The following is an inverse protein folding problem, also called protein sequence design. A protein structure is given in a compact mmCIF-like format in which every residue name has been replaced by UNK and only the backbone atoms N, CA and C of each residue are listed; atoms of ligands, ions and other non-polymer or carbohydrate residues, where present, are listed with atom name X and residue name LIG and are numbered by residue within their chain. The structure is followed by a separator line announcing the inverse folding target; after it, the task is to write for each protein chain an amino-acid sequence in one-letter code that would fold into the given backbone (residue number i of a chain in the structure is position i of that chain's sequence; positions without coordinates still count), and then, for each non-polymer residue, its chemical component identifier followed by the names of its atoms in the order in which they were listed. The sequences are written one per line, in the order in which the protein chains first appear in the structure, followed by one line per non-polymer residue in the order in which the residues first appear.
data_IF_825398956586
#
_entry.id   IF_825398956586
#
_cell.length_a   1.000
_cell.length_b   1.000
_cell.length_c   1.000
_cell.angle_alpha   90.00
_cell.angle_beta   90.00
_cell.angle_gamma   90.00
#
_symmetry.space_group_name_H-M   'P 1'
#
loop_
_entity.id
_entity.type
_entity.pdbx_description
1 polymer ?
#
# COMPACT_ATOMS: atom_id res chain seq x y z
N UNK A 1 -23.75 -0.57 34.72
CA UNK A 1 -23.11 0.26 33.93
C UNK A 1 -24.01 1.34 33.76
N UNK A 2 -23.77 2.42 33.96
CA UNK A 2 -24.58 3.87 33.55
C UNK A 2 -24.32 4.34 32.41
N UNK A 3 -25.22 5.07 31.72
CA UNK A 3 -25.97 5.36 30.05
C UNK A 3 -24.45 6.22 29.88
N UNK A 4 -23.91 7.14 30.80
CA UNK A 4 -22.64 7.84 30.71
C UNK A 4 -21.63 7.18 30.96
N UNK A 5 -21.21 6.17 31.04
CA UNK A 5 -20.20 5.05 31.11
C UNK A 5 -19.72 4.46 30.03
N UNK A 6 -21.02 4.08 29.03
CA UNK A 6 -21.34 3.85 27.65
C UNK A 6 -20.60 4.46 26.40
N UNK A 7 -21.29 6.05 26.81
CA UNK A 7 -20.92 6.93 25.95
C UNK A 7 -19.78 7.15 26.06
N UNK A 8 -18.86 7.42 27.13
CA UNK A 8 -17.68 7.90 27.46
C UNK A 8 -16.53 6.90 26.83
N UNK A 9 -16.97 5.40 26.86
CA UNK A 9 -16.20 4.32 26.43
C UNK A 9 -16.17 4.41 24.79
N UNK A 10 -17.84 4.29 24.72
CA UNK A 10 -17.88 4.54 22.84
C UNK A 10 -16.43 6.17 22.39
N UNK A 11 -17.24 7.24 22.88
CA UNK A 11 -16.23 8.32 22.40
C UNK A 11 -14.49 8.47 22.40
N UNK A 12 -13.76 7.22 23.54
CA UNK A 12 -12.70 7.03 23.99
C UNK A 12 -12.04 5.37 22.60
N UNK A 13 -13.27 5.20 22.23
CA UNK A 13 -12.55 4.15 21.49
C UNK A 13 -13.03 4.45 20.20
N UNK A 14 -14.18 4.77 19.64
CA UNK A 14 -14.11 5.02 18.40
C UNK A 14 -13.58 5.33 17.51
N UNK A 15 -12.73 6.93 17.86
CA UNK A 15 -11.46 7.10 17.26
C UNK A 15 -10.35 6.35 16.81
N UNK A 16 -9.84 5.45 17.91
CA UNK A 16 -8.87 4.44 17.20
C UNK A 16 -9.54 3.79 16.74
N UNK A 17 -10.25 3.47 16.23
CA UNK A 17 -11.15 2.07 15.04
C UNK A 17 -11.43 2.97 14.23
N UNK A 18 -11.88 3.99 14.13
CA UNK A 18 -11.68 4.81 13.05
C UNK A 18 -10.78 5.09 12.49
N UNK A 19 -9.46 5.67 12.94
CA UNK A 19 -8.13 5.88 12.14
C UNK A 19 -7.71 4.13 11.91
N UNK A 20 -7.75 2.96 12.45
CA UNK A 20 -7.59 1.91 11.91
C UNK A 20 -7.97 1.34 10.59
N UNK A 21 -9.38 1.96 9.99
CA UNK A 21 -10.31 1.77 9.24
C UNK A 21 -9.50 2.62 8.12
N UNK A 22 -9.23 3.68 8.41
CA UNK A 22 -8.47 4.87 7.47
C UNK A 22 -7.33 4.25 6.92
N UNK A 23 -6.79 3.81 7.96
CA UNK A 23 -5.02 3.30 7.36
C UNK A 23 -4.94 2.04 6.83
N UNK A 24 -6.45 0.91 6.74
CA UNK A 24 -6.80 0.23 6.31
C UNK A 24 -6.78 -0.01 4.99
N UNK A 25 -8.03 1.30 4.47
CA UNK A 25 -8.32 2.10 3.23
C UNK A 25 -7.13 2.51 2.24
N UNK A 26 -5.87 3.07 2.89
CA UNK A 26 -4.93 4.07 2.82
C UNK A 26 -3.85 2.65 2.24
N UNK A 27 -3.65 1.98 3.24
CA UNK A 27 -2.32 0.42 2.56
C UNK A 27 -3.00 0.02 1.65
N UNK A 28 -1.67 -0.64 0.80
CA UNK A 28 -1.94 -1.93 0.42
C UNK A 28 -3.03 -2.76 0.40
N UNK A 29 -3.58 -3.61 -0.85
CA UNK A 29 -4.03 -4.64 -0.59
C UNK A 29 -3.29 -5.86 -0.23
N UNK A 30 -3.77 -6.22 1.01
CA UNK A 30 -3.06 -7.59 1.19
C UNK A 30 -3.93 -8.81 1.19
N UNK A 31 -2.98 -10.16 0.43
CA UNK A 31 -3.97 -11.09 0.27
C UNK A 31 -4.76 -11.77 2.14
N UNK A 32 -3.62 -11.32 3.09
CA UNK A 32 -4.43 -12.09 4.45
C UNK A 32 -5.74 -11.41 4.88
N UNK A 33 -6.76 -11.50 4.96
CA UNK A 33 -7.52 -10.86 5.69
C UNK A 33 -7.33 -10.45 7.09
N UNK A 34 -7.05 -9.58 7.27
CA UNK A 34 -6.79 -9.51 9.11
C UNK A 34 -8.15 -9.61 10.05
N UNK A 35 -7.61 -10.67 11.01
CA UNK A 35 -8.64 -10.19 11.61
C UNK A 35 -9.47 -9.34 12.56
N UNK A 36 -10.83 -9.45 12.58
CA UNK A 36 -11.87 -8.18 13.00
C UNK A 36 -11.35 -7.92 14.61
N UNK A 37 -10.71 -8.80 15.34
CA UNK A 37 -10.59 -8.50 16.61
C UNK A 37 -8.77 -8.13 16.27
N UNK A 38 -7.89 -8.54 15.88
CA UNK A 38 -6.79 -7.39 15.83
C UNK A 38 -6.88 -5.78 15.54
N UNK A 39 -8.24 -5.59 14.40
CA UNK A 39 -8.37 -4.47 13.92
C UNK A 39 -8.86 -3.52 15.32
N UNK A 40 -10.02 -4.10 16.10
CA UNK A 40 -10.22 -3.71 16.98
C UNK A 40 -9.37 -3.65 18.01
N UNK A 41 -8.71 -4.45 18.62
CA UNK A 41 -7.14 -4.06 19.59
C UNK A 41 -6.69 -3.46 19.10
N UNK A 42 -5.82 -3.25 18.13
CA UNK A 42 -5.05 -2.09 17.63
C UNK A 42 -5.81 -0.51 17.63
N UNK A 43 -6.85 -1.20 17.44
CA UNK A 43 -7.91 -0.04 17.39
C UNK A 43 -7.98 1.38 18.63
N UNK A 44 -7.95 -0.02 19.54
CA UNK A 44 -8.41 0.32 20.84
C UNK A 44 -7.09 1.19 21.43
N UNK A 45 -6.06 0.40 21.37
CA UNK A 45 -4.54 0.85 21.71
C UNK A 45 -3.94 2.30 20.97
N UNK A 46 -4.56 2.36 19.86
CA UNK A 46 -4.17 3.86 18.73
C UNK A 46 -5.24 5.23 19.16
N UNK A 47 -6.68 4.51 19.81
CA UNK A 47 -7.28 5.56 20.57
C UNK A 47 -6.56 6.36 21.73
N UNK A 48 -6.07 5.83 22.36
CA UNK A 48 -5.26 6.53 23.54
C UNK A 48 -4.56 7.81 23.20
N UNK A 49 -3.06 7.21 22.35
CA UNK A 49 -2.60 8.61 21.92
C UNK A 49 -2.99 9.69 21.28
N UNK A 50 -4.12 9.25 20.51
CA UNK A 50 -5.21 10.14 19.93
C UNK A 50 -5.78 11.29 20.45
N UNK A 51 -6.47 10.49 21.88
CA UNK A 51 -7.58 11.10 22.85
C UNK A 51 -6.58 11.86 23.82
N UNK A 52 -4.77 11.61 23.83
CA UNK A 52 -4.24 12.65 24.50
C UNK A 52 -3.81 13.60 24.09
N UNK A 53 -3.80 13.75 22.26
CA UNK A 53 -3.17 14.54 21.33
C UNK A 53 -4.18 15.96 21.06
N UNK A 54 -5.17 14.89 21.07
CA UNK A 54 -6.35 16.00 21.20
C UNK A 54 -6.90 16.74 21.92
N UNK A 55 -6.21 16.43 23.39
CA UNK A 55 -6.86 16.97 24.65
C UNK A 55 -5.47 17.94 24.95
N UNK A 56 -4.23 17.34 24.47
CA UNK A 56 -3.28 18.50 24.98
C UNK A 56 -3.46 19.72 23.99
N UNK A 57 -3.98 19.47 22.53
CA UNK A 57 -3.95 20.44 21.54
C UNK A 57 -4.92 21.74 22.35
N UNK A 58 -6.46 20.76 22.71
CA UNK A 58 -7.45 21.74 22.81
C UNK A 58 -6.88 22.39 24.20
N UNK A 59 -6.39 21.86 25.26
CA UNK A 59 -5.72 22.29 26.50
C UNK A 59 -5.15 23.81 26.05
N UNK A 60 -4.15 23.60 25.16
CA UNK A 60 -3.36 24.28 24.68
C UNK A 60 -3.99 25.96 23.89
N UNK A 61 -4.99 25.62 23.14
CA UNK A 61 -5.95 26.54 22.53
C UNK A 61 -6.62 27.00 23.41
N UNK A 62 -7.36 26.74 24.48
CA UNK A 62 -7.98 27.22 25.49
C UNK A 62 -7.33 27.34 26.66
N UNK A 63 -6.03 27.71 26.98
CA UNK A 63 -5.42 28.19 28.19
C UNK A 63 -5.65 27.75 29.42
N UNK A 64 -6.13 25.85 29.57
CA UNK A 64 -6.19 25.24 30.61
C UNK A 64 -5.18 24.47 30.97
N UNK A 65 -5.14 24.75 32.33
CA UNK A 65 -3.61 23.85 32.90
C UNK A 65 -4.30 23.01 33.64
N UNK A 66 -5.14 23.15 34.18
CA UNK A 66 -5.20 21.65 34.92
C UNK A 66 -6.51 21.07 34.14
N UNK A 67 -6.28 19.20 34.90
CA UNK A 67 -7.26 18.40 34.72
C UNK A 67 -8.54 18.97 34.97
N UNK A 68 -8.97 19.29 36.32
CA UNK A 68 -10.14 19.92 36.51
C UNK A 68 -10.52 21.56 35.86
N UNK A 69 -10.31 22.00 34.94
CA UNK A 69 -10.83 22.90 34.44
C UNK A 69 -10.57 22.38 33.18
N UNK A 70 -10.31 21.49 32.15
CA UNK A 70 -10.66 20.61 31.67
C UNK A 70 -12.09 20.39 31.24
N UNK A 71 -11.82 19.09 32.52
CA UNK A 71 -13.41 18.39 32.90
C UNK A 71 -14.62 19.11 32.97
N UNK A 72 -14.49 20.15 33.26
CA UNK A 72 -15.81 21.68 33.45
C UNK A 72 -15.63 22.18 32.02
N UNK A 73 -14.50 22.11 31.08
CA UNK A 73 -14.85 22.57 29.70
C UNK A 73 -15.42 21.67 28.78
N UNK A 74 -15.61 20.42 29.28
CA UNK A 74 -16.60 19.43 28.59
C UNK A 74 -17.76 19.90 29.12
N UNK A 75 -18.31 20.18 30.26
CA UNK A 75 -19.59 21.21 30.01
C UNK A 75 -20.13 21.72 29.63
N UNK A 76 -19.29 22.65 28.42
CA UNK A 76 -19.86 23.05 27.50
C UNK A 76 -20.21 22.24 26.31
N UNK A 77 -21.26 22.86 25.14
CA UNK A 77 -21.73 21.54 24.54
C UNK A 77 -20.57 22.59 23.58
N UNK A 78 -20.26 23.40 23.24
CA UNK A 78 -19.22 24.15 22.05
C UNK A 78 -18.11 23.82 22.12
N UNK A 79 -17.53 23.89 23.21
CA UNK A 79 -16.05 22.87 23.43
C UNK A 79 -16.36 21.24 23.37
N UNK A 80 -17.37 20.66 23.65
CA UNK A 80 -17.53 19.82 23.06
C UNK A 80 -17.31 18.92 21.65
N UNK A 81 -18.08 19.97 20.89
CA UNK A 81 -18.43 19.85 19.80
C UNK A 81 -16.82 19.65 18.93
N UNK A 82 -16.34 20.99 19.01
CA UNK A 82 -14.76 21.50 19.02
C UNK A 82 -14.01 20.30 19.33
N UNK A 83 -13.91 19.93 20.21
CA UNK A 83 -13.30 18.60 20.78
C UNK A 83 -13.27 17.17 20.14
N UNK A 84 -14.78 17.28 19.66
CA UNK A 84 -15.21 16.00 18.81
C UNK A 84 -14.51 16.11 17.43
N UNK A 85 -14.59 17.20 16.98
CA UNK A 85 -14.28 17.39 15.57
C UNK A 85 -12.86 17.17 15.70
N UNK A 86 -12.11 17.69 15.85
CA UNK A 86 -10.74 17.97 16.31
C UNK A 86 -10.22 16.23 16.98
N UNK A 87 -10.63 15.80 18.03
CA UNK A 87 -10.71 13.85 17.52
C UNK A 87 -10.86 13.19 15.91
N UNK A 88 -11.98 13.93 15.17
CA UNK A 88 -12.16 12.85 13.97
C UNK A 88 -10.79 13.40 12.95
N UNK A 89 -10.65 14.50 13.16
CA UNK A 89 -9.34 15.02 12.43
C UNK A 89 -8.45 14.59 12.77
N UNK A 90 -7.59 14.43 14.20
CA UNK A 90 -6.63 13.18 14.52
C UNK A 90 -6.59 12.35 14.24
N UNK A 91 -7.47 11.81 14.17
CA UNK A 91 -7.86 10.15 14.27
C UNK A 91 -7.73 9.83 12.37
N UNK A 92 -8.37 10.62 11.78
CA UNK A 92 -7.51 10.64 10.17
C UNK A 92 -6.88 10.76 9.95
N UNK A 93 -5.65 12.16 10.74
CA UNK A 93 -4.32 12.12 9.84
C UNK A 93 -3.54 10.63 10.87
N UNK A 94 -3.62 10.43 11.70
CA UNK A 94 -2.94 9.40 12.51
C UNK A 94 -3.11 7.88 11.43
N UNK A 95 -4.70 7.99 10.93
CA UNK A 95 -5.29 6.58 9.90
C UNK A 95 -3.73 6.70 8.83
N UNK A 96 -3.80 7.54 8.11
CA UNK A 96 -3.40 8.54 6.78
C UNK A 96 -2.15 8.00 6.78
N UNK A 97 -1.41 8.67 8.06
CA UNK A 97 0.09 8.33 8.35
C UNK A 97 0.32 6.79 8.51
N UNK A 98 -0.26 5.91 9.26
CA UNK A 98 -0.50 4.72 9.77
C UNK A 98 -0.23 4.13 8.22
N UNK A 99 -1.51 4.36 7.70
CA UNK A 99 -1.85 3.76 6.58
C UNK A 99 -0.35 3.70 5.00
N UNK A 100 0.08 4.88 5.11
CA UNK A 100 1.37 5.03 4.35
C UNK A 100 2.85 4.72 4.82
N UNK A 101 2.79 4.54 6.16
CA UNK A 101 4.31 4.51 6.94
C UNK A 101 4.72 3.09 7.13
N UNK A 102 3.70 2.04 6.62
CA UNK A 102 4.17 0.56 6.84
C UNK A 102 5.74 0.17 5.94
N UNK A 103 5.75 0.88 5.12
CA UNK A 103 7.35 0.05 4.16
C UNK A 103 8.38 0.88 5.16
N UNK A 104 7.62 2.27 5.72
CA UNK A 104 9.35 2.64 6.53
C UNK A 104 9.66 1.98 7.49
N UNK A 105 8.92 0.99 8.22
CA UNK A 105 9.27 0.52 9.16
C UNK A 105 10.31 -0.70 8.84
N UNK A 106 10.12 -1.27 7.91
CA UNK A 106 11.15 -2.16 7.59
C UNK A 106 12.19 -1.87 6.85
N UNK A 107 12.10 -0.50 6.26
CA UNK A 107 13.35 0.13 6.07
C UNK A 107 14.32 0.39 7.14
N UNK A 108 13.38 0.51 8.53
CA UNK A 108 14.32 0.90 9.48
C UNK A 108 14.97 -0.20 10.36
N UNK A 109 13.93 -1.97 9.82
CA UNK A 109 14.80 -2.59 10.59
C UNK A 109 15.40 -3.67 9.44
N UNK A 110 15.76 -3.15 8.05
CA UNK A 110 16.85 -3.37 7.00
C UNK A 110 18.00 -2.57 7.31
N UNK A 111 17.97 -1.07 8.34
CA UNK A 111 19.34 -0.61 7.89
C UNK A 111 20.21 -1.33 9.44
N UNK A 112 18.90 -2.25 10.51
CA UNK A 112 19.70 -2.54 11.63
C UNK A 112 19.92 -4.54 10.92
N UNK A 113 19.59 -5.10 10.46
CA UNK A 113 19.81 -6.06 9.67
C UNK A 113 21.28 -6.21 9.02
N UNK A 114 21.07 -4.83 7.85
CA UNK A 114 22.24 -4.54 6.94
C UNK A 114 23.42 -4.40 7.75
N UNK A 115 23.54 -3.50 8.83
CA UNK A 115 24.84 -3.92 9.72
C UNK A 115 25.35 -5.02 10.21
N UNK A 116 24.38 -5.91 10.25
CA UNK A 116 24.19 -7.39 11.33
C UNK A 116 24.79 -8.23 10.19
N UNK A 117 24.69 -7.44 8.76
CA UNK A 117 25.10 -8.34 7.57
C UNK A 117 23.97 -9.79 6.96
N UNK A 118 22.71 -9.21 7.53
CA UNK A 118 21.48 -10.08 7.21
C UNK A 118 20.86 -9.73 5.84
N UNK A 119 20.58 -10.31 5.10
CA UNK A 119 20.03 -10.29 4.03
C UNK A 119 18.24 -9.37 4.43
N UNK A 120 18.44 -8.01 3.43
CA UNK A 120 17.33 -7.53 3.81
C UNK A 120 15.69 -8.28 3.68
N UNK A 121 14.80 -8.11 4.33
CA UNK A 121 13.62 -8.23 4.57
C UNK A 121 12.65 -7.50 3.35
N UNK A 122 11.33 -8.07 2.94
CA UNK A 122 10.42 -7.20 2.70
C UNK A 122 9.23 -8.32 2.71
N UNK A 123 7.92 -7.54 3.22
CA UNK A 123 6.58 -8.05 3.38
C UNK A 123 6.18 -7.98 2.05
N UNK A 124 6.47 -6.89 1.51
CA UNK A 124 5.77 -7.22 -0.39
C UNK A 124 5.94 -8.80 -0.98
N UNK A 125 4.53 -8.86 -1.71
CA UNK A 125 4.64 -9.96 -2.49
C UNK A 125 5.30 -9.80 -3.57
N UNK A 126 6.03 -10.54 -4.44
CA UNK A 126 6.95 -10.60 -5.63
C UNK A 126 6.04 -9.31 -7.06
N UNK A 127 4.62 -9.97 -7.05
CA UNK A 127 3.90 -9.34 -8.13
C UNK A 127 3.73 -7.81 -7.79
N UNK A 128 3.84 -7.39 -6.17
CA UNK A 128 3.78 -5.28 -6.28
C UNK A 128 5.36 -5.01 -6.44
N UNK A 129 5.94 -5.55 -5.85
CA UNK A 129 7.44 -5.03 -6.07
C UNK A 129 7.85 -5.16 -8.40
N UNK A 130 7.32 -6.04 -8.39
CA UNK A 130 7.55 -5.75 -10.02
C UNK A 130 6.73 -4.58 -10.78
N UNK A 131 5.30 -4.86 -10.67
CA UNK A 131 4.06 -3.99 -12.03
C UNK A 131 3.97 -2.59 -10.96
N UNK A 132 3.93 -2.75 -9.58
CA UNK A 132 2.82 -1.46 -8.99
C UNK A 132 4.19 -0.85 -8.40
N UNK A 133 5.51 -0.79 -8.25
CA UNK A 133 6.54 0.44 -7.51
C UNK A 133 6.98 0.83 -8.41
N UNK A 134 7.65 0.52 -9.37
CA UNK A 134 7.99 0.78 -10.67
C UNK A 134 7.47 1.23 -11.75
N UNK A 135 5.89 0.91 -11.82
CA UNK A 135 4.91 2.14 -12.55
C UNK A 135 5.21 1.90 -14.21
N UNK A 136 5.95 0.75 -14.46
CA UNK A 136 6.26 0.82 -15.90
C UNK A 136 5.75 0.07 -17.20
N UNK A 137 5.35 0.01 -18.17
CA UNK A 137 5.29 -1.18 -19.09
C UNK A 137 6.02 -2.17 -19.47
N UNK A 138 6.23 -3.29 -18.94
CA UNK A 138 7.06 -4.47 -18.75
C UNK A 138 6.16 -5.86 -19.31
N UNK A 139 7.42 -5.82 -20.25
CA UNK A 139 7.33 -7.33 -21.06
C UNK A 139 7.64 -8.55 -19.92
N UNK A 140 6.27 -9.61 -20.04
CA UNK A 140 6.41 -10.28 -19.25
C UNK A 140 6.16 -11.97 -19.86
N UNK A 141 6.81 -13.21 -19.74
CA UNK A 141 6.58 -14.27 -20.12
C UNK A 141 6.53 -15.22 -19.29
N UNK A 142 4.84 -15.99 -19.21
CA UNK A 142 4.88 -16.67 -18.18
C UNK A 142 5.32 -17.85 -18.58
N UNK A 143 6.05 -19.05 -18.13
CA UNK A 143 6.15 -20.92 -18.45
C UNK A 143 5.87 -21.49 -17.53
N UNK A 144 5.57 -22.45 -17.90
CA UNK A 144 4.96 -23.80 -17.02
C UNK A 144 5.27 -24.85 -17.23
N UNK A 145 6.36 -25.66 -16.73
CA UNK A 145 6.49 -27.07 -16.58
C UNK A 145 7.65 -27.18 -18.06
N UNK A 146 8.25 -25.73 -18.17
CA UNK A 146 9.05 -25.73 -19.38
C UNK A 146 8.25 -25.15 -20.72
N UNK A 147 6.97 -24.60 -20.56
CA UNK A 147 6.04 -24.78 -21.67
C UNK A 147 5.74 -22.97 -21.54
N UNK A 148 5.86 -21.97 -22.74
CA UNK A 148 5.33 -21.03 -22.56
C UNK A 148 3.53 -20.99 -22.74
N UNK A 149 3.25 -20.20 -21.54
CA UNK A 149 1.66 -20.37 -21.25
C UNK A 149 1.18 -19.53 -21.80
N UNK A 150 2.28 -17.72 -22.13
CA UNK A 150 1.73 -16.45 -22.48
C UNK A 150 2.98 -15.91 -22.24
N UNK A 151 3.22 -14.56 -23.35
CA UNK A 151 3.83 -13.60 -23.20
C UNK A 151 3.55 -12.39 -23.52
N UNK A 152 3.61 -11.26 -23.47
CA UNK A 152 2.77 -9.83 -24.14
C UNK A 152 3.51 -8.35 -23.12
N UNK A 153 2.63 -7.37 -23.10
CA UNK A 153 2.87 -6.09 -22.62
C UNK A 153 2.20 -6.51 -20.86
N UNK A 154 3.23 -6.76 -20.13
CA UNK A 154 1.63 -6.24 -18.31
C UNK A 154 1.04 -5.20 -18.60
N UNK A 155 -0.08 -5.14 -18.48
CA UNK A 155 -0.82 -3.79 -18.67
C UNK A 155 -2.00 -3.67 -17.33
N UNK A 156 -2.77 -4.63 -16.65
CA UNK A 156 -3.63 -4.98 -15.70
C UNK A 156 -3.12 -5.94 -15.01
N UNK A 157 -2.98 -5.94 -13.87
CA UNK A 157 -2.63 -7.02 -13.12
C UNK A 157 -3.56 -6.88 -11.73
N UNK A 158 -3.94 -7.97 -11.06
CA UNK A 158 -4.77 -8.27 -10.22
C UNK A 158 -4.43 -8.08 -8.89
N UNK A 159 -4.52 -6.91 -7.82
CA UNK A 159 -4.27 -6.89 -6.34
C UNK A 159 -4.44 -8.03 -5.59
N UNK A 160 -3.36 -8.00 -4.60
CA UNK A 160 -2.73 -9.04 -4.06
C UNK A 160 -4.21 -9.80 -3.38
N UNK A 161 -5.30 -9.13 -2.94
CA UNK A 161 -6.70 -9.46 -2.26
C UNK A 161 -7.55 -9.87 -3.47
N UNK A 162 -7.13 -10.17 -4.76
CA UNK A 162 -7.85 -10.55 -5.53
C UNK A 162 -8.09 -12.05 -6.29
N UNK A 163 -8.31 -12.50 -6.95
CA UNK A 163 -8.12 -13.88 -8.03
C UNK A 163 -6.44 -13.15 -9.08
N UNK A 164 -5.77 -13.79 -8.42
CA UNK A 164 -4.38 -13.69 -9.18
C UNK A 164 -4.81 -14.22 -10.97
N UNK A 165 -4.66 -12.64 -11.21
CA UNK A 165 -4.69 -12.11 -12.84
C UNK A 165 -3.83 -11.61 -13.56
N UNK A 166 -3.20 -11.59 -14.61
CA UNK A 166 -2.34 -10.71 -15.31
C UNK A 166 -2.73 -10.76 -16.78
N UNK A 167 -3.54 -9.43 -16.80
CA UNK A 167 -3.45 -9.60 -18.58
C UNK A 167 -1.95 -8.43 -19.33
N UNK A 168 -1.84 -9.97 -20.35
CA UNK A 168 -0.84 -9.76 -21.04
C UNK A 168 -1.45 -8.80 -22.51
N UNK A 169 -1.25 -8.27 -22.89
CA UNK A 169 -1.88 -7.28 -24.20
C UNK A 169 -0.49 -7.54 -25.18
N UNK A 170 -0.88 -7.70 -26.35
CA UNK A 170 -0.44 -7.07 -28.01
C UNK A 170 -0.66 -5.89 -27.82
N UNK A 171 -0.11 -4.74 -28.08
CA UNK A 171 -0.04 -3.43 -28.15
C UNK A 171 -0.72 -3.73 -29.87
N UNK A 172 -1.55 -2.55 -30.34
CA UNK A 172 -2.37 -2.85 -31.50
C UNK A 172 -1.59 -2.94 -32.68
N UNK A 173 -0.06 -2.42 -32.51
CA UNK A 173 0.96 -2.29 -33.43
C UNK A 173 2.05 -3.32 -33.63
N UNK A 174 1.51 -4.42 -32.45
CA UNK A 174 2.49 -5.17 -32.42
C UNK A 174 1.89 -6.41 -33.43
N UNK A 175 1.49 -6.53 -34.03
CA UNK A 175 0.96 -7.57 -34.61
C UNK A 175 2.17 -7.33 -36.21
N UNK A 176 1.90 -5.84 -36.24
CA UNK A 176 2.87 -5.20 -37.75
C UNK A 176 4.81 -5.65 -37.01
N UNK A 177 4.71 -5.02 -35.86
CA UNK A 177 6.36 -5.55 -35.70
C UNK A 177 6.18 -6.94 -35.51
N UNK A 178 5.69 -8.02 -34.83
CA UNK A 178 6.09 -9.13 -34.86
C UNK A 178 6.26 -9.92 -35.92
N UNK A 179 5.54 -9.36 -37.52
CA UNK A 179 5.22 -10.08 -38.43
C UNK A 179 6.47 -9.30 -39.35
N UNK A 180 6.73 -8.00 -39.33
CA UNK A 180 7.82 -7.33 -39.84
C UNK A 180 9.05 -7.33 -39.47
N UNK A 181 9.03 -7.05 -38.03
CA UNK A 181 10.46 -6.71 -37.35
C UNK A 181 10.34 -7.40 -35.95
N UNK A 182 10.57 -8.76 -36.19
CA UNK A 182 10.81 -9.92 -34.91
C UNK A 182 11.96 -9.48 -34.24
N UNK A 183 12.86 -8.93 -34.71
CA UNK A 183 14.02 -8.58 -34.06
C UNK A 183 14.02 -7.92 -32.99
N UNK A 184 12.77 -6.90 -32.86
CA UNK A 184 12.78 -6.15 -31.45
C UNK A 184 13.16 -6.68 -30.27
N UNK A 185 12.71 -7.76 -30.26
CA UNK A 185 13.01 -8.98 -28.97
C UNK A 185 14.26 -9.42 -28.54
N UNK A 186 15.19 -9.03 -29.45
CA UNK A 186 16.49 -9.08 -29.12
C UNK A 186 16.78 -7.99 -28.32
N UNK A 187 16.13 -6.77 -28.69
CA UNK A 187 16.12 -5.68 -27.12
C UNK A 187 15.25 -5.63 -26.64
N UNK A 188 14.73 -6.96 -26.00
CA UNK A 188 14.05 -7.45 -24.75
C UNK A 188 15.38 -7.84 -23.93
N UNK A 189 15.94 -6.65 -22.70
CA UNK A 189 16.57 -6.98 -21.74
C UNK A 189 15.91 -8.06 -20.46
N UNK A 190 16.42 -9.26 -20.44
CA UNK A 190 15.97 -9.96 -19.05
C UNK A 190 15.86 -8.99 -17.59
N UNK A 191 15.42 -8.61 -16.66
CA UNK A 191 15.54 -7.81 -15.74
C UNK A 191 15.39 -8.50 -14.64
N UNK A 192 14.39 -9.71 -14.45
CA UNK A 192 13.95 -10.37 -13.36
C UNK A 192 13.43 -11.64 -13.35
N UNK A 193 13.79 -13.03 -12.99
CA UNK A 193 13.22 -13.94 -13.13
C UNK A 193 12.70 -14.72 -12.08
N UNK A 194 11.48 -15.22 -11.63
CA UNK A 194 11.01 -15.60 -10.49
C UNK A 194 10.41 -17.11 -10.69
N UNK A 195 10.37 -17.71 -9.80
CA UNK A 195 10.55 -19.40 -9.44
C UNK A 195 9.20 -19.43 -8.61
N UNK A 196 8.19 -20.07 -9.22
CA UNK A 196 7.64 -20.79 -7.72
C UNK A 196 8.23 -22.44 -8.16
N UNK A 197 8.93 -22.58 -6.86
CA UNK A 197 9.52 -24.02 -7.46
C UNK A 197 8.30 -25.33 -7.31
N UNK A 198 7.52 -25.55 -6.29
CA UNK A 198 6.55 -26.25 -6.21
C UNK A 198 5.65 -25.93 -7.53
N UNK A 199 5.27 -25.08 -7.70
CA UNK A 199 4.22 -24.98 -9.12
C UNK A 199 4.90 -25.49 -10.50
N UNK A 200 5.99 -25.28 -10.47
CA UNK A 200 6.78 -25.49 -11.75
C UNK A 200 6.85 -23.85 -12.52
N UNK A 201 6.62 -22.74 -11.78
CA UNK A 201 6.04 -21.55 -12.98
C UNK A 201 7.60 -20.84 -12.91
N UNK A 202 7.77 -20.42 -13.58
CA UNK A 202 8.91 -19.34 -14.51
C UNK A 202 8.08 -18.01 -14.85
N UNK A 203 8.26 -17.02 -14.20
CA UNK A 203 7.58 -15.55 -14.46
C UNK A 203 8.89 -14.92 -14.95
N UNK A 204 9.10 -14.51 -16.27
CA UNK A 204 10.70 -13.53 -17.03
C UNK A 204 10.14 -11.90 -17.03
N UNK A 205 10.61 -11.38 -16.38
CA UNK A 205 10.37 -10.00 -16.47
C UNK A 205 11.62 -9.39 -17.57
N UNK A 206 11.14 -8.09 -18.87
CA UNK A 206 12.10 -7.91 -19.48
C UNK A 206 12.18 -6.27 -19.03
N UNK A 207 13.27 -5.36 -19.83
CA UNK A 207 13.04 -3.87 -19.66
C UNK A 207 12.35 -3.76 -20.87
N UNK A 208 11.43 -2.65 -20.87
CA UNK A 208 11.14 -2.54 -22.77
C UNK A 208 11.67 -0.78 -23.34
N UNK A 209 12.77 -0.38 -22.10
CA UNK A 209 13.23 0.64 -22.57
C UNK A 209 13.86 0.99 -24.03
N UNK A 210 14.65 -0.53 -24.29
CA UNK A 210 15.76 -0.49 -25.60
C UNK A 210 14.44 -0.82 -26.46
N UNK A 211 13.11 -1.51 -26.34
CA UNK A 211 12.67 -1.53 -27.05
C UNK A 211 12.13 -0.54 -27.91
N UNK A 212 11.49 0.37 -26.69
CA UNK A 212 10.35 1.43 -27.09
C UNK A 212 11.44 2.19 -27.78
N UNK A 213 13.08 3.08 -27.53
CA UNK A 213 13.67 3.63 -28.64
C UNK A 213 14.06 3.05 -29.69
N UNK A 214 13.98 1.71 -30.15
CA UNK A 214 13.82 0.76 -31.27
C UNK A 214 12.52 1.05 -32.18
N UNK A 215 11.48 0.62 -31.73
CA UNK A 215 9.99 0.89 -31.87
C UNK A 215 10.15 2.87 -32.68
N UNK A 216 10.68 3.00 -31.58
CA UNK A 216 10.29 4.74 -32.20
C UNK A 216 11.14 5.41 -33.14
N UNK A 217 11.97 4.89 -33.45
CA UNK A 217 13.30 4.68 -34.65
C UNK A 217 12.52 4.73 -35.84
N UNK A 218 12.19 3.69 -35.71
CA UNK A 218 11.35 2.94 -36.80
C UNK A 218 9.89 4.11 -37.56
N UNK A 219 9.28 4.40 -36.78
CA UNK A 219 8.32 5.37 -36.82
C UNK A 219 8.58 6.89 -37.08
N UNK A 220 9.94 7.08 -36.91
CA UNK A 220 10.27 8.26 -37.52
C UNK A 220 11.14 8.06 -38.87
N UNK A 221 11.46 6.77 -38.97
CA UNK A 221 12.09 6.62 -40.50
C UNK A 221 11.32 6.17 -41.42
N UNK A 222 9.96 5.98 -41.47
CA UNK A 222 8.58 6.16 -42.30
C UNK A 222 7.71 7.05 -42.11
N UNK A 223 8.26 8.25 -41.57
CA UNK A 223 8.00 9.97 -42.21
C UNK A 223 8.80 10.31 -43.10
#
# INVERSE_FOLDING_TARGET
MEVKEVIALILFVLPGILAEKISYKMDFPSSDKRSDFNEIVNGMLLSLPIVVLTGVTMARFNDIKTIKEFINALGNIMFLLKYSLLVVLIAIATGTIKGLSGDNVNFIINKVRSWNKKMNIDDKSCWRQVFLEENVPRYVKIIKDGIVLGEGFAKHYSLPNEDMGIVLEEHKDMEYYNTHHPEYKEYLKLCKTYINIEKGVIVEVYDTKEVEKYLMSLSESNK
#
